data_IF_534190878344
#
_entry.id   IF_534190878344
#
_cell.length_a   1.000
_cell.length_b   1.000
_cell.length_c   1.000
_cell.angle_alpha   90.00
_cell.angle_beta   90.00
_cell.angle_gamma   90.00
#
_symmetry.space_group_name_H-M   'P 1'
#
loop_
_entity.id
_entity.type
_entity.pdbx_description
1 polymer ?
#
# COMPACT_ATOMS: atom_id res chain seq x y z
N UNK A 1 -2.22 12.80 -15.57
CA UNK A 1 -1.84 11.86 -14.93
C UNK A 1 -2.60 11.25 -14.27
N UNK A 2 -3.32 10.19 -14.42
CA UNK A 2 -4.01 9.75 -13.12
C UNK A 2 -3.36 9.49 -11.73
N UNK A 3 -3.83 9.41 -10.60
CA UNK A 3 -2.71 9.11 -9.72
C UNK A 3 -3.79 8.13 -8.80
N UNK A 4 -3.18 6.69 -8.24
CA UNK A 4 -3.36 5.66 -7.39
C UNK A 4 -2.70 5.84 -6.38
N UNK A 5 -3.28 4.62 -5.18
CA UNK A 5 -2.95 4.83 -4.09
C UNK A 5 -3.05 3.30 -3.72
N UNK A 6 -1.85 2.39 -3.42
CA UNK A 6 -2.07 0.89 -2.87
C UNK A 6 -1.19 0.96 -1.79
N UNK A 7 -2.21 0.43 -0.77
CA UNK A 7 -2.14 0.09 0.78
C UNK A 7 -1.67 -1.20 0.06
N UNK A 8 -0.64 -1.98 0.86
CA UNK A 8 -0.15 -3.62 0.83
C UNK A 8 0.33 -3.40 -0.91
N UNK A 9 0.73 -2.61 -1.20
CA UNK A 9 1.67 -2.45 -2.27
C UNK A 9 3.13 -4.01 -2.43
N UNK A 10 3.52 -4.44 -1.83
CA UNK A 10 4.70 -5.40 -1.43
C UNK A 10 3.44 -6.90 -1.46
N UNK A 11 2.70 -6.87 -1.13
CA UNK A 11 1.65 -8.61 -1.55
C UNK A 11 2.00 -8.53 -2.72
N UNK A 12 1.12 -9.45 -2.61
CA UNK A 12 1.33 -10.54 -4.31
C UNK A 12 0.58 -9.41 -5.29
N UNK A 13 -0.93 -8.97 -5.27
CA UNK A 13 -1.75 -8.32 -5.66
C UNK A 13 -1.06 -7.09 -5.94
N UNK A 14 -0.56 -6.40 -4.99
CA UNK A 14 -0.27 -5.16 -5.16
C UNK A 14 0.58 -4.88 -5.74
N UNK A 15 1.90 -5.63 -6.06
CA UNK A 15 3.08 -5.52 -7.16
C UNK A 15 2.39 -5.98 -8.68
N UNK A 16 1.54 -6.67 -8.53
CA UNK A 16 0.78 -7.00 -10.08
C UNK A 16 -0.28 -6.17 -10.58
N UNK A 17 -0.84 -5.19 -9.71
CA UNK A 17 -1.73 -4.04 -9.50
C UNK A 17 -0.70 -2.79 -9.90
N UNK A 18 0.25 -2.28 -9.08
CA UNK A 18 1.35 -1.41 -9.21
C UNK A 18 1.33 -1.65 -10.84
N UNK A 19 2.58 -2.66 -11.02
CA UNK A 19 2.62 -2.98 -12.78
C UNK A 19 1.88 -2.15 -13.80
N UNK A 20 0.54 -3.06 -13.16
CA UNK A 20 -0.49 -2.65 -14.64
C UNK A 20 -1.19 -1.42 -14.93
N UNK A 21 -1.25 -0.82 -13.19
CA UNK A 21 -1.30 0.48 -13.32
C UNK A 21 -0.19 1.65 -13.91
N UNK A 22 0.92 1.03 -13.77
CA UNK A 22 2.36 2.15 -14.42
C UNK A 22 2.17 1.85 -16.12
N UNK A 23 1.82 0.75 -16.72
CA UNK A 23 1.44 0.32 -18.09
C UNK A 23 0.43 0.85 -18.73
N UNK A 24 -0.33 1.59 -18.04
CA UNK A 24 -1.89 2.52 -18.23
C UNK A 24 -1.89 3.75 -17.99
N UNK A 25 -0.18 4.24 -17.78
CA UNK A 25 0.22 5.62 -17.62
C UNK A 25 -0.38 6.44 -16.49
N UNK A 26 -0.30 5.13 -15.55
CA UNK A 26 -0.57 5.90 -13.91
C UNK A 26 0.46 6.57 -13.12
N UNK A 27 0.60 7.74 -11.96
CA UNK A 27 1.44 8.11 -11.28
C UNK A 27 0.55 6.55 -9.84
N UNK A 28 1.35 6.09 -9.63
CA UNK A 28 1.41 4.84 -8.58
C UNK A 28 2.02 5.44 -7.47
N UNK A 29 1.39 5.14 -6.13
CA UNK A 29 1.87 5.61 -4.37
C UNK A 29 1.51 4.29 -4.19
N UNK A 30 2.66 3.75 -3.14
CA UNK A 30 2.46 2.37 -2.74
C UNK A 30 2.67 2.79 -1.09
N UNK A 31 1.95 1.84 -0.39
CA UNK A 31 2.10 1.86 1.31
C UNK A 31 2.97 1.15 1.79
N UNK A 32 4.19 1.30 2.09
CA UNK A 32 5.14 0.22 2.86
C UNK A 32 5.22 0.53 4.55
N UNK A 33 5.03 -0.67 4.87
CA UNK A 33 5.13 -0.52 6.57
C UNK A 33 7.14 -0.06 6.63
N UNK A 34 7.10 0.19 8.05
CA UNK A 34 8.83 0.01 8.37
C UNK A 34 9.01 -1.25 8.90
N UNK A 35 9.91 -2.09 8.36
CA UNK A 35 10.65 -2.93 8.45
C UNK A 35 11.91 -3.04 8.77
N UNK A 36 12.75 -3.83 9.56
CA UNK A 36 14.04 -3.68 9.91
C UNK A 36 14.75 -5.23 9.06
N UNK A 37 14.04 -5.23 8.07
CA UNK A 37 14.60 -6.02 7.11
C UNK A 37 13.61 -5.85 5.36
N UNK A 38 14.83 -6.21 4.73
CA UNK A 38 14.16 -5.75 3.45
C UNK A 38 13.05 -6.89 3.09
N UNK A 39 11.55 -5.73 2.68
CA UNK A 39 10.43 -6.34 2.34
C UNK A 39 9.72 -6.15 1.22
N UNK A 40 10.65 -5.85 0.10
CA UNK A 40 10.06 -4.94 -1.27
C UNK A 40 10.23 -5.89 -2.25
N UNK A 41 10.99 -6.91 -2.44
CA UNK A 41 11.40 -7.80 -3.18
C UNK A 41 10.56 -7.83 -4.79
N UNK A 42 9.15 -7.71 -4.39
CA UNK A 42 7.70 -7.86 -5.42
C UNK A 42 8.20 -6.71 -6.44
N UNK A 43 8.81 -5.31 -5.88
CA UNK A 43 8.24 -3.86 -6.11
C UNK A 43 9.43 -3.06 -6.30
N UNK A 44 10.88 -3.69 -5.92
CA UNK A 44 11.98 -3.31 -6.44
C UNK A 44 12.17 -3.13 -7.62
N UNK A 45 12.03 -3.77 -8.72
CA UNK A 45 12.26 -3.84 -10.26
C UNK A 45 12.23 -2.47 -10.28
N UNK A 46 10.25 -1.92 -9.98
CA UNK A 46 9.86 -1.04 -10.97
C UNK A 46 10.60 0.40 -10.02
N UNK A 47 11.49 0.56 -9.24
CA UNK A 47 12.09 1.06 -8.93
C UNK A 47 13.28 1.58 -10.01
N UNK A 48 14.15 0.51 -9.81
CA UNK A 48 15.00 0.52 -10.38
C UNK A 48 14.92 0.67 -12.16
N UNK A 49 13.64 0.29 -12.73
CA UNK A 49 13.70 0.82 -14.14
C UNK A 49 13.38 2.14 -14.29
N UNK A 50 14.05 2.72 -15.52
CA UNK A 50 13.86 3.76 -16.28
C UNK A 50 12.67 4.58 -16.64
N UNK A 51 11.52 3.14 -17.14
CA UNK A 51 10.61 4.23 -17.33
C UNK A 51 9.37 4.09 -16.31
N UNK A 52 9.42 3.44 -14.97
CA UNK A 52 8.41 3.38 -13.92
C UNK A 52 8.97 4.36 -13.00
N UNK A 53 10.04 4.23 -12.46
CA UNK A 53 10.70 5.07 -11.19
C UNK A 53 10.39 6.56 -11.20
N UNK A 54 10.10 7.28 -11.83
CA UNK A 54 9.72 8.23 -11.77
C UNK A 54 7.87 8.55 -11.53
N UNK A 55 7.75 7.72 -11.99
CA UNK A 55 5.99 7.70 -11.71
C UNK A 55 5.13 6.57 -10.28
N UNK A 56 6.52 5.77 -10.04
CA UNK A 56 6.44 4.98 -8.75
C UNK A 56 6.58 5.34 -7.55
N UNK A 57 6.06 5.62 -6.61
CA UNK A 57 6.70 6.52 -5.15
C UNK A 57 6.16 5.48 -3.98
N UNK A 58 7.12 5.52 -3.08
CA UNK A 58 6.70 4.86 -2.01
C UNK A 58 6.68 5.61 -0.62
N UNK A 59 5.75 5.49 0.09
CA UNK A 59 5.23 5.99 1.31
C UNK A 59 5.22 5.24 2.59
N UNK A 60 5.62 5.84 3.80
CA UNK A 60 5.74 5.13 4.92
C UNK A 60 4.27 4.91 5.87
N UNK A 61 3.79 4.17 6.22
CA UNK A 61 2.55 4.15 6.31
C UNK A 61 1.47 2.46 7.26
N UNK A 62 1.18 2.59 7.98
CA UNK A 62 0.40 1.33 8.69
C UNK A 62 -1.38 1.54 8.30
N UNK A 63 -1.78 0.59 8.62
CA UNK A 63 -3.20 0.85 9.11
C UNK A 63 -3.82 0.35 9.88
N UNK A 64 -2.95 0.58 10.78
CA UNK A 64 -3.51 0.82 12.56
C UNK A 64 -3.31 2.62 12.97
N UNK A 65 -2.31 2.98 11.85
CA UNK A 65 -2.13 4.52 12.05
C UNK A 65 -2.48 5.19 11.20
N UNK A 66 -3.74 6.16 11.61
CA UNK A 66 -4.80 7.20 10.84
C UNK A 66 -3.96 8.93 10.69
N UNK A 67 -2.73 9.00 11.61
CA UNK A 67 -2.11 9.91 11.20
C UNK A 67 -1.25 9.87 10.09
N UNK A 68 -0.82 8.53 10.05
CA UNK A 68 0.72 8.05 8.35
C UNK A 68 -0.14 8.11 7.38
N UNK A 69 -1.78 7.55 7.49
CA UNK A 69 -2.90 7.00 6.33
C UNK A 69 -3.09 8.76 5.94
N UNK A 70 -3.61 9.95 6.95
CA UNK A 70 -3.54 11.07 6.43
C UNK A 70 -2.72 12.06 5.79
N UNK A 71 -1.16 11.65 6.33
CA UNK A 71 -0.35 12.17 5.51
C UNK A 71 0.27 11.57 4.15
N UNK A 72 -0.10 10.32 4.03
CA UNK A 72 0.16 10.15 2.90
C UNK A 72 -0.93 10.45 1.79
N UNK A 73 -2.20 10.08 2.25
CA UNK A 73 -3.46 10.85 1.28
C UNK A 73 -2.99 12.38 0.99
N UNK A 74 -2.81 13.17 1.87
CA UNK A 74 -2.54 14.52 2.01
C UNK A 74 -1.26 14.95 0.75
N UNK A 75 -0.66 13.80 0.83
CA UNK A 75 0.85 13.82 -0.08
C UNK A 75 0.65 13.34 -1.84
N UNK A 76 -0.22 12.18 -1.70
CA UNK A 76 -0.29 11.25 -2.90
C UNK A 76 -1.60 11.85 -3.58
N UNK A 77 -2.54 12.44 -2.85
CA UNK A 77 -3.61 13.35 -3.94
C UNK A 77 -4.09 12.39 -4.40
N UNK A 78 -4.34 10.99 -4.08
CA UNK A 78 -4.67 9.63 -5.39
C UNK A 78 -6.42 10.08 -6.01
N UNK A 79 -6.67 9.77 -6.92
CA UNK A 79 -8.23 9.61 -7.61
C UNK A 79 -8.79 8.16 -7.66
N UNK A 80 -7.71 7.09 -7.45
CA UNK A 80 -7.86 5.97 -6.61
C UNK A 80 -7.44 5.20 -6.14
N UNK A 81 -8.32 4.87 -4.70
CA UNK A 81 -7.59 3.98 -3.89
C UNK A 81 -7.81 2.55 -4.05
N UNK A 82 -6.90 1.66 -3.55
CA UNK A 82 -6.77 0.89 -3.76
C UNK A 82 -6.50 0.05 -2.16
N UNK A 83 -7.26 -0.65 -1.17
CA UNK A 83 -7.15 -1.07 -0.07
C UNK A 83 -7.02 -2.73 -0.45
N UNK A 84 -5.26 -2.90 -0.32
CA UNK A 84 -5.15 -4.65 0.10
C UNK A 84 -3.87 -5.40 1.05
N UNK A 85 -3.81 -3.80 1.74
CA UNK A 85 -3.30 -4.01 3.11
C UNK A 85 -4.14 -5.07 3.87
N UNK A 86 -3.56 -5.95 4.55
CA UNK A 86 -4.15 -6.82 5.61
C UNK A 86 -3.38 -7.70 6.35
N UNK A 87 -3.34 -8.48 7.33
CA UNK A 87 -2.96 -9.29 7.74
C UNK A 87 -4.15 -10.51 7.31
N UNK A 88 -3.34 -11.04 5.98
CA UNK A 88 -4.54 -11.73 5.07
C UNK A 88 -3.78 -13.74 5.54
N UNK A 89 -3.25 -13.74 6.04
CA UNK A 89 -3.15 -15.52 6.82
C UNK A 89 -4.09 -15.71 7.75
N UNK A 90 -5.00 -16.53 7.54
CA UNK A 90 -6.14 -17.33 7.96
C UNK A 90 -5.60 -17.93 9.29
N UNK A 91 -4.85 -18.52 9.46
CA UNK A 91 -3.86 -19.22 10.45
C UNK A 91 -4.00 -18.42 11.64
N UNK A 92 -2.70 -17.00 11.12
CA UNK A 92 -2.40 -16.43 12.06
C UNK A 92 -3.72 -14.93 12.78
N UNK A 93 -4.88 -15.25 12.16
CA UNK A 93 -6.18 -14.73 12.58
C UNK A 93 -6.25 -15.07 13.92
N UNK A 94 -6.24 -16.29 14.26
CA UNK A 94 -6.70 -17.23 15.18
C UNK A 94 -5.76 -17.06 16.38
N UNK A 95 -4.65 -16.73 15.96
CA UNK A 95 -3.07 -16.26 16.95
C UNK A 95 -3.36 -14.97 17.87
N UNK A 96 -3.61 -14.34 16.84
CA UNK A 96 -3.68 -12.21 16.99
C UNK A 96 -4.89 -11.65 16.20
N UNK A 97 -6.36 -12.23 17.05
CA UNK A 97 -7.49 -11.76 16.44
C UNK A 97 -7.76 -10.52 16.58
N UNK A 98 -6.96 -9.58 17.43
CA UNK A 98 -7.71 -8.20 17.73
C UNK A 98 -6.63 -7.66 17.00
N UNK A 99 -5.57 -7.80 16.67
CA UNK A 99 -4.55 -7.41 15.87
C UNK A 99 -5.03 -7.56 14.27
N UNK A 100 -5.77 -8.61 13.83
CA UNK A 100 -6.10 -9.02 12.68
C UNK A 100 -7.49 -8.02 12.16
N UNK A 101 -8.59 -8.17 13.52
CA UNK A 101 -9.76 -7.17 13.50
C UNK A 101 -9.24 -5.06 13.44
N UNK A 102 -7.98 -4.85 14.05
CA UNK A 102 -7.69 -4.09 14.25
C UNK A 102 -7.23 -3.37 12.63
N UNK A 103 -6.05 -4.33 11.66
CA UNK A 103 -5.74 -3.79 10.62
C UNK A 103 -6.94 -4.25 9.44
N UNK A 104 -7.30 -5.73 9.55
CA UNK A 104 -8.54 -5.61 8.16
C UNK A 104 -9.64 -5.41 8.35
N UNK A 105 -10.00 -5.13 9.21
CA UNK A 105 -11.96 -4.35 9.97
C UNK A 105 -11.59 -2.52 9.81
N UNK A 106 -10.43 -2.02 11.04
CA UNK A 106 -10.74 -0.92 11.23
C UNK A 106 -9.59 -0.42 10.82
N UNK A 107 -8.90 -0.45 10.43
CA UNK A 107 -7.89 0.09 9.11
C UNK A 107 -9.02 0.47 7.67
N UNK A 108 -9.14 -0.42 7.37
CA UNK A 108 -10.47 0.15 6.42
C UNK A 108 -11.11 1.31 6.49
N UNK A 109 -12.22 1.24 7.97
CA UNK A 109 -12.39 2.51 8.46
C UNK A 109 -11.76 3.69 8.24
N UNK A 110 -10.99 3.41 8.91
CA UNK A 110 -9.48 4.75 8.92
C UNK A 110 -9.14 5.69 7.30
N UNK A 111 -9.06 4.49 6.82
CA UNK A 111 -8.72 5.12 5.55
C UNK A 111 -9.84 5.58 4.79
N UNK A 112 -10.97 5.39 4.94
CA UNK A 112 -12.24 5.98 4.49
C UNK A 112 -12.74 7.76 5.29
N UNK A 113 -11.90 7.79 6.05
CA UNK A 113 -12.41 8.78 7.72
C UNK A 113 -11.41 9.43 7.20
N UNK A 114 -10.48 9.66 6.78
CA UNK A 114 -9.19 10.34 6.61
C UNK A 114 -8.94 11.36 5.33
#
# INVERSE_FOLDING_TARGET
>A
MKRALITGVTGQDGSYLAELLLDKGYEVHGIVRRSSTFNRQRIDHLRADVETRERFHLHYGDLGDAESLASVLSEAKPEEIYNLAAQSHVGTSLTQPTYTGDVKGLGAARLLEV
#
